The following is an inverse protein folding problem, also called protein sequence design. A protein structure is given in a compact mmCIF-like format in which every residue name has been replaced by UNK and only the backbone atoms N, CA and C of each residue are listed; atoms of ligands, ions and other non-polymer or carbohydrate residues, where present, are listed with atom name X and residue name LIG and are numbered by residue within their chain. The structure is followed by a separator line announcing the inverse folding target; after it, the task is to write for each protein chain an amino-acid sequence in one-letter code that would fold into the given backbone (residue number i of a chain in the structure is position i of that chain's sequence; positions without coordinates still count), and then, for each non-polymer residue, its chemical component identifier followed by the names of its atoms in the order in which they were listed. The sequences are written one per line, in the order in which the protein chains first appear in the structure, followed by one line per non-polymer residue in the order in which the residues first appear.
data_IF_165670384667
#
_entry.id   IF_165670384667
#
_cell.length_a   1.000
_cell.length_b   1.000
_cell.length_c   1.000
_cell.angle_alpha   90.00
_cell.angle_beta   90.00
_cell.angle_gamma   90.00
#
_symmetry.space_group_name_H-M   'P 1'
#
loop_
_entity.id
_entity.type
_entity.pdbx_description
1 polymer ?
#
# COMPACT_ATOMS: atom_id res chain seq x y z
N UNK A 1 -6.11 29.11 -6.45
CA UNK A 1 -4.92 30.09 -5.94
C UNK A 1 -3.98 28.94 -4.98
N UNK A 2 -4.54 27.62 -5.19
CA UNK A 2 -4.04 27.08 -4.17
C UNK A 2 -2.43 25.91 -4.86
N UNK A 3 -2.77 25.46 -6.47
CA UNK A 3 -1.51 25.00 -6.78
C UNK A 3 -0.47 25.65 -6.92
N UNK A 4 0.03 26.99 -7.15
CA UNK A 4 1.39 27.67 -7.18
C UNK A 4 2.05 27.81 -5.84
N UNK A 5 1.48 27.46 -4.49
CA UNK A 5 2.03 27.75 -2.98
C UNK A 5 3.23 26.48 -3.00
N UNK A 6 2.56 25.35 -3.18
CA UNK A 6 3.76 24.14 -3.26
C UNK A 6 5.06 23.86 -4.02
N UNK A 7 4.52 24.19 -5.56
CA UNK A 7 5.24 24.61 -6.40
C UNK A 7 6.61 25.83 -6.33
N UNK A 8 6.10 26.69 -5.20
CA UNK A 8 7.00 27.72 -4.57
C UNK A 8 7.93 27.26 -3.82
N UNK A 9 7.26 26.87 -3.17
CA UNK A 9 8.10 26.57 -1.73
C UNK A 9 9.12 25.04 -2.51
N UNK A 10 8.45 24.09 -3.41
CA UNK A 10 10.03 23.12 -3.90
C UNK A 10 10.54 23.71 -4.24
N UNK A 11 10.58 25.00 -5.40
CA UNK A 11 11.62 25.92 -6.10
C UNK A 11 12.44 26.32 -5.33
N UNK A 12 11.86 27.02 -4.20
CA UNK A 12 13.12 27.76 -3.01
C UNK A 12 13.41 26.98 -2.32
N UNK A 13 13.46 25.84 -1.34
CA UNK A 13 14.18 25.02 -0.41
C UNK A 13 14.06 23.70 -0.92
N UNK A 14 13.73 23.11 -1.90
CA UNK A 14 13.85 21.92 -2.72
C UNK A 14 14.77 21.91 -3.98
N UNK A 15 15.93 20.64 -4.37
CA UNK A 15 16.41 20.52 -5.20
C UNK A 15 15.91 19.15 -6.00
N UNK A 16 15.33 19.82 -7.04
CA UNK A 16 14.71 17.94 -7.69
C UNK A 16 16.05 17.23 -8.20
N UNK A 17 15.55 15.69 -7.57
CA UNK A 17 16.38 14.62 -7.97
C UNK A 17 15.98 13.97 -8.97
N UNK A 18 14.88 13.26 -8.92
CA UNK A 18 14.69 12.23 -10.20
C UNK A 18 13.00 11.80 -10.10
N UNK A 19 12.75 11.69 -11.30
CA UNK A 19 11.15 11.37 -11.47
C UNK A 19 11.28 9.24 -11.13
N UNK A 20 10.49 8.67 -10.29
CA UNK A 20 9.95 7.83 -10.28
C UNK A 20 8.82 6.76 -11.17
N UNK A 21 7.88 7.72 -11.79
CA UNK A 21 7.22 7.62 -12.27
C UNK A 21 6.68 8.96 -12.73
N UNK A 22 6.16 8.19 -14.27
CA UNK A 22 5.51 9.68 -15.38
C UNK A 22 4.42 8.65 -15.94
N UNK A 23 3.49 8.97 -15.98
CA UNK A 23 2.11 8.41 -16.80
C UNK A 23 1.39 9.37 -17.10
N UNK A 24 0.47 9.33 -17.79
CA UNK A 24 -0.57 10.48 -18.02
C UNK A 24 -1.70 10.68 -17.04
N UNK A 25 -1.90 9.93 -15.92
CA UNK A 25 -2.49 10.02 -14.75
C UNK A 25 -1.42 10.01 -13.23
N UNK A 26 -0.53 9.94 -13.26
CA UNK A 26 0.36 9.86 -11.99
C UNK A 26 1.98 10.27 -12.45
N UNK A 27 1.70 11.29 -12.01
CA UNK A 27 3.91 11.71 -11.65
C UNK A 27 3.96 11.56 -10.47
N UNK A 28 5.15 11.08 -10.13
CA UNK A 28 5.90 10.98 -9.07
C UNK A 28 7.40 11.37 -8.98
N UNK A 29 7.85 12.48 -8.30
CA UNK A 29 9.37 13.18 -8.21
C UNK A 29 9.41 13.11 -6.98
N UNK A 30 11.06 12.62 -6.77
CA UNK A 30 11.97 12.83 -5.76
C UNK A 30 12.33 14.53 -5.31
N UNK A 31 12.02 15.11 -4.43
CA UNK A 31 12.90 16.36 -4.56
C UNK A 31 13.84 15.76 -2.98
N UNK A 32 14.60 17.03 -2.74
CA UNK A 32 15.70 16.86 -1.56
C UNK A 32 15.87 18.46 -0.99
N UNK A 33 15.60 18.52 -0.31
CA UNK A 33 15.89 19.93 0.92
C UNK A 33 17.69 20.21 0.88
N UNK A 34 17.65 21.34 0.34
CA UNK A 34 18.66 22.13 0.14
C UNK A 34 19.39 22.28 1.06
N UNK A 35 18.95 22.17 2.62
CA UNK A 35 19.70 22.61 3.38
C UNK A 35 19.75 21.44 4.58
N UNK A 36 18.61 20.67 4.45
CA UNK A 36 18.27 19.69 5.80
C UNK A 36 18.88 18.73 5.02
N UNK A 37 19.02 18.38 3.76
CA UNK A 37 19.54 16.96 2.79
C UNK A 37 18.35 15.99 3.10
N UNK A 38 17.17 16.20 3.28
CA UNK A 38 16.49 15.05 3.44
C UNK A 38 15.24 15.04 2.17
N UNK A 39 14.71 13.89 1.70
CA UNK A 39 13.97 13.79 0.78
C UNK A 39 12.64 13.87 1.30
N UNK A 40 11.80 13.98 0.06
CA UNK A 40 10.15 13.95 -0.56
C UNK A 40 9.86 13.66 -1.22
N UNK A 41 8.67 12.64 -1.72
CA UNK A 41 8.22 12.26 -2.92
C UNK A 41 7.07 13.47 -3.24
N UNK A 42 7.01 14.01 -4.69
CA UNK A 42 6.05 14.72 -5.04
C UNK A 42 5.28 13.90 -5.76
N UNK A 43 3.86 13.09 -5.65
CA UNK A 43 3.20 12.56 -6.15
C UNK A 43 1.98 14.12 -6.94
N UNK A 44 1.68 14.10 -8.35
CA UNK A 44 -0.18 13.83 -8.60
C UNK A 44 -0.65 12.69 -9.25
N UNK A 45 -2.05 12.69 -8.71
CA UNK A 45 -3.14 12.00 -8.52
C UNK A 45 -4.46 12.50 -9.33
N UNK A 46 -4.56 11.97 -10.32
CA UNK A 46 -6.25 12.64 -11.30
C UNK A 46 -7.45 12.04 -10.09
N UNK A 47 -8.12 12.77 -9.68
CA UNK A 47 -9.56 12.63 -9.01
C UNK A 47 -9.54 13.27 -7.72
N UNK A 48 -10.46 12.78 -6.97
CA UNK A 48 -10.35 13.30 -5.48
C UNK A 48 -9.63 13.59 -4.59
N UNK A 49 -8.77 12.18 -4.29
CA UNK A 49 -7.35 11.61 -3.72
C UNK A 49 -8.19 11.99 -2.03
N UNK A 50 -9.84 11.57 -1.66
CA UNK A 50 -10.33 11.20 -0.58
C UNK A 50 -9.50 10.98 0.57
N UNK A 51 -8.77 9.83 0.62
CA UNK A 51 -7.72 8.91 1.02
C UNK A 51 -6.76 9.95 1.60
N UNK A 52 -5.71 10.50 0.79
CA UNK A 52 -4.64 10.98 1.19
C UNK A 52 -4.88 12.10 2.18
N UNK A 53 -6.25 13.01 1.70
CA UNK A 53 -6.53 13.75 2.41
C UNK A 53 -6.74 13.59 3.72
N UNK A 54 -7.43 12.33 4.04
CA UNK A 54 -7.38 11.86 5.65
C UNK A 54 -6.22 11.35 6.19
N UNK A 55 -5.18 10.83 5.62
CA UNK A 55 -3.71 10.33 5.39
C UNK A 55 -2.64 11.31 5.88
N UNK A 56 -2.89 12.91 5.88
CA UNK A 56 -2.15 14.04 5.60
C UNK A 56 -2.46 14.32 7.82
N UNK A 57 -3.64 13.58 8.18
CA UNK A 57 -3.81 13.59 9.57
C UNK A 57 -2.95 12.47 10.68
N UNK A 58 -2.62 11.38 9.89
CA UNK A 58 -2.85 10.01 10.43
C UNK A 58 -1.10 9.99 10.49
N UNK A 59 -0.89 9.14 11.42
CA UNK A 59 0.69 8.76 11.52
C UNK A 59 0.51 7.83 12.17
N UNK A 60 1.57 6.54 11.56
CA UNK A 60 1.55 5.38 11.92
C UNK A 60 3.53 4.40 11.34
N UNK A 61 3.82 4.06 11.91
CA UNK A 61 5.35 3.28 11.50
C UNK A 61 5.66 2.56 10.67
N UNK A 62 4.38 1.80 9.68
CA UNK A 62 4.68 0.72 9.33
C UNK A 62 3.67 1.45 8.20
N UNK A 63 3.52 3.12 7.68
CA UNK A 63 2.68 3.38 6.37
C UNK A 63 3.55 4.60 6.12
N UNK A 64 3.61 5.08 4.83
CA UNK A 64 4.78 6.01 4.58
C UNK A 64 3.64 7.33 4.72
N UNK A 65 4.54 8.27 5.50
CA UNK A 65 4.07 9.15 5.74
C UNK A 65 3.29 10.54 4.82
N UNK A 66 2.32 10.78 4.77
CA UNK A 66 1.72 11.77 4.25
C UNK A 66 1.90 13.22 5.06
N UNK A 67 3.03 14.07 4.66
CA UNK A 67 2.94 15.07 4.91
C UNK A 67 2.33 16.31 4.50
N UNK A 68 1.69 16.57 3.54
CA UNK A 68 0.09 17.19 3.10
C UNK A 68 -0.03 16.89 1.73
N UNK A 69 -1.28 17.06 1.35
CA UNK A 69 -2.26 16.60 0.38
C UNK A 69 -2.63 17.93 -0.01
N UNK A 70 -2.69 18.37 -1.09
CA UNK A 70 -3.71 19.52 -1.72
C UNK A 70 -4.50 19.40 -3.14
N UNK A 71 -5.74 20.04 -2.81
CA UNK A 71 -6.69 19.96 -4.28
C UNK A 71 -6.59 20.59 -5.05
N UNK A 72 -6.59 19.90 -6.43
CA UNK A 72 -6.15 21.13 -7.59
C UNK A 72 -7.57 21.02 -8.38
N UNK A 73 -7.26 21.36 -9.37
CA UNK A 73 -8.84 21.26 -10.37
C UNK A 73 -9.32 19.78 -10.73
N UNK A 74 -8.32 19.42 -11.04
CA UNK A 74 -8.44 18.15 -11.71
C UNK A 74 -7.75 17.13 -10.79
N UNK A 75 -7.30 16.85 -9.78
CA UNK A 75 -6.80 15.74 -8.48
C UNK A 75 -6.29 16.57 -7.78
N UNK A 76 -5.49 15.92 -7.03
CA UNK A 76 -4.31 15.93 -5.99
C UNK A 76 -3.33 16.12 -5.96
N UNK A 77 -2.18 16.80 -5.77
CA UNK A 77 -0.90 17.13 -5.32
C UNK A 77 -0.57 16.20 -3.67
N UNK A 78 0.45 15.64 -3.44
CA UNK A 78 0.39 15.04 -2.34
C UNK A 78 1.95 14.96 -2.21
N UNK A 79 2.49 15.28 -1.03
CA UNK A 79 3.97 15.45 -0.51
C UNK A 79 3.98 14.24 0.51
N UNK A 80 4.91 13.38 0.13
CA UNK A 80 5.00 11.45 1.02
C UNK A 80 6.44 11.54 1.09
N UNK A 81 6.28 11.33 2.77
CA UNK A 81 7.95 10.32 2.93
C UNK A 81 8.61 9.50 1.79
N UNK A 82 9.59 9.75 1.49
CA UNK A 82 10.87 9.34 0.37
C UNK A 82 11.49 7.75 1.72
N UNK A 83 11.00 6.92 1.11
CA UNK A 83 11.58 5.99 2.17
C UNK A 83 12.87 5.50 1.31
N UNK A 84 13.90 5.54 2.17
CA UNK A 84 15.25 5.13 1.65
C UNK A 84 15.65 3.76 1.72
N UNK A 85 15.15 2.71 0.89
CA UNK A 85 15.26 1.13 1.17
C UNK A 85 15.06 0.23 -0.36
N UNK A 86 14.73 -0.86 -0.31
CA UNK A 86 13.96 -1.45 -1.61
C UNK A 86 13.02 -1.72 -0.56
N UNK A 87 11.84 -2.24 -2.19
CA UNK A 87 10.68 -2.68 -1.99
C UNK A 87 10.66 -4.32 -1.86
N UNK A 88 9.74 -5.09 -1.09
CA UNK A 88 9.50 -6.53 -1.45
C UNK A 88 9.85 -7.14 -2.31
N UNK A 89 9.11 -6.34 -3.56
CA UNK A 89 9.62 -6.73 -5.44
C UNK A 89 11.20 -6.88 -5.33
N UNK A 90 11.96 -5.91 -5.25
CA UNK A 90 13.18 -5.71 -5.49
C UNK A 90 14.36 -6.93 -4.97
N UNK A 91 14.13 -6.89 -3.74
CA UNK A 91 14.60 -8.17 -3.30
C UNK A 91 13.97 -9.49 -3.56
N UNK A 92 13.12 -9.97 -4.54
CA UNK A 92 12.42 -11.08 -4.93
C UNK A 92 13.04 -11.26 -6.09
N UNK A 93 13.93 -9.99 -6.63
CA UNK A 93 14.63 -10.75 -7.97
C UNK A 93 15.98 -11.81 -7.52
N UNK A 94 16.20 -11.56 -6.15
CA UNK A 94 17.16 -12.06 -6.01
C UNK A 94 17.42 -13.66 -5.47
N UNK A 95 16.44 -13.05 -4.66
CA UNK A 95 16.38 -14.56 -3.48
C UNK A 95 14.60 -14.17 -2.64
N UNK A 96 14.26 -15.55 -2.40
CA UNK A 96 13.19 -15.71 -1.28
C UNK A 96 13.39 -15.39 -0.16
N UNK A 97 12.05 -15.12 0.35
CA UNK A 97 11.92 -14.67 2.15
C UNK A 97 12.23 -15.70 2.88
N UNK A 98 12.94 -16.02 4.35
CA UNK A 98 12.61 -17.38 5.13
C UNK A 98 11.33 -16.87 5.53
N UNK A 99 10.54 -18.26 6.13
CA UNK A 99 9.36 -18.37 7.15
C UNK A 99 9.43 -17.13 8.10
N UNK A 100 10.49 -16.46 8.90
CA UNK A 100 10.59 -16.09 9.70
C UNK A 100 10.73 -14.19 9.58
N UNK A 101 11.24 -14.01 8.05
CA UNK A 101 11.56 -12.64 7.30
C UNK A 101 9.47 -12.43 7.07
N UNK A 102 9.12 -13.64 6.57
CA UNK A 102 7.69 -13.54 6.44
C UNK A 102 6.83 -13.05 7.56
N UNK A 103 7.04 -13.75 8.45
CA UNK A 103 6.26 -13.09 9.61
C UNK A 103 6.63 -11.94 10.26
N UNK A 104 7.68 -11.80 10.13
CA UNK A 104 8.37 -10.15 10.37
C UNK A 104 7.47 -9.22 9.81
N UNK A 105 7.56 -9.37 8.54
CA UNK A 105 6.69 -8.17 7.30
C UNK A 105 5.45 -8.35 7.22
N UNK A 106 4.65 -9.48 7.39
CA UNK A 106 3.45 -9.75 7.21
C UNK A 106 2.72 -9.08 8.90
N UNK A 107 3.34 -9.44 9.99
CA UNK A 107 3.04 -9.06 11.26
C UNK A 107 2.70 -6.91 11.17
N UNK A 108 4.16 -6.33 10.80
CA UNK A 108 4.13 -5.47 10.50
C UNK A 108 2.76 -4.23 9.96
N UNK A 109 2.60 -5.34 8.49
CA UNK A 109 1.81 -5.18 7.28
C UNK A 109 0.28 -5.04 8.06
N UNK A 110 0.06 -5.79 8.93
CA UNK A 110 -1.17 -6.37 9.49
C UNK A 110 -1.63 -4.98 10.94
N UNK A 111 -0.44 -4.18 11.57
CA UNK A 111 -0.44 -3.10 12.25
C UNK A 111 -0.73 -2.14 11.66
N UNK A 112 -0.43 -1.95 10.56
CA UNK A 112 -0.56 -0.56 9.53
C UNK A 112 -1.88 -0.74 9.26
N UNK A 113 -2.23 -2.12 8.58
CA UNK A 113 -3.73 -2.29 8.02
C UNK A 113 -5.07 -1.95 8.90
N UNK A 114 -4.53 -2.69 10.01
CA UNK A 114 -5.37 -2.34 11.76
C UNK A 114 -5.51 -1.19 11.90
N UNK A 115 -4.67 -0.24 11.35
CA UNK A 115 -4.79 1.51 11.89
C UNK A 115 -5.29 1.93 10.71
N UNK A 116 -5.27 1.60 9.53
CA UNK A 116 -5.81 1.42 8.47
C UNK A 116 -7.48 1.81 8.13
N UNK A 117 -8.03 0.56 8.87
CA UNK A 117 -9.58 -0.20 8.48
C UNK A 117 -10.10 0.59 9.86
N UNK A 118 -9.56 0.69 11.21
CA UNK A 118 -10.52 1.70 11.83
C UNK A 118 -10.27 3.41 11.48
N UNK A 119 -9.59 3.68 10.64
CA UNK A 119 -10.03 5.28 10.03
C UNK A 119 -10.87 4.69 8.75
N UNK A 120 -11.49 3.15 8.63
CA UNK A 120 -12.24 3.26 7.50
C UNK A 120 -11.80 3.60 6.15
N UNK A 121 -10.19 3.10 6.12
CA UNK A 121 -9.57 2.42 4.72
C UNK A 121 -8.89 1.34 4.64
N UNK A 122 -9.53 1.09 3.47
CA UNK A 122 -9.20 -0.40 2.58
C UNK A 122 -7.88 0.25 1.34
N UNK A 123 -7.23 -0.79 1.15
CA UNK A 123 -5.34 -0.51 0.63
C UNK A 123 -6.11 -0.83 -0.76
N UNK A 124 -6.47 -1.76 -0.77
CA UNK A 124 -7.15 -2.92 -2.02
C UNK A 124 -5.92 -3.06 -3.37
N UNK A 125 -4.55 -2.66 -3.01
CA UNK A 125 -3.35 -2.87 -3.97
C UNK A 125 -2.11 -3.17 -2.96
N UNK A 126 -2.43 -4.09 -2.49
CA UNK A 126 -1.13 -4.63 -1.48
C UNK A 126 -0.77 -6.03 -2.26
N UNK A 127 0.77 -5.69 -2.68
CA UNK A 127 1.59 -7.16 -3.58
C UNK A 127 3.25 -6.09 -2.97
N UNK A 128 4.33 -7.03 -3.54
CA UNK A 128 5.76 -6.60 -3.20
C UNK A 128 6.04 -5.45 -3.39
N UNK A 129 5.63 -4.55 -4.68
CA UNK A 129 6.07 -3.33 -5.04
C UNK A 129 5.64 -2.17 -4.15
N UNK A 130 4.18 -2.41 -3.24
CA UNK A 130 4.02 -1.59 -2.55
C UNK A 130 4.38 -2.06 -1.27
N UNK A 131 5.05 -2.53 -0.83
CA UNK A 131 5.47 -2.85 0.63
C UNK A 131 7.01 -2.66 0.64
N UNK A 132 7.65 -1.83 1.16
CA UNK A 132 9.45 -0.92 1.16
C UNK A 132 10.11 -1.53 2.63
N UNK A 133 11.19 -2.12 2.36
CA UNK A 133 11.75 -1.84 3.58
C UNK A 133 12.73 -1.15 3.95
N UNK A 134 13.35 -0.47 4.53
CA UNK A 134 14.40 0.78 4.38
C UNK A 134 15.71 0.55 4.89
N UNK A 135 16.37 0.75 4.98
CA UNK A 135 17.88 1.20 5.67
C UNK A 135 17.76 0.48 7.00
N UNK A 136 16.97 0.60 8.11
CA UNK A 136 16.76 0.43 9.18
C UNK A 136 16.35 -1.05 9.50
N UNK A 137 15.75 -1.45 8.24
CA UNK A 137 14.96 -2.64 8.48
C UNK A 137 13.45 -2.55 9.03
N UNK A 138 12.63 -1.50 8.76
CA UNK A 138 11.10 -0.94 9.10
C UNK A 138 10.73 -1.05 8.19
N UNK A 139 9.47 -1.63 8.34
CA UNK A 139 8.49 -2.16 6.49
C UNK A 139 7.64 -1.31 6.90
N UNK A 140 7.13 -0.68 5.54
CA UNK A 140 6.36 0.25 4.97
C UNK A 140 5.41 -0.05 4.34
N UNK A 141 4.24 0.40 4.34
CA UNK A 141 3.19 0.39 2.89
C UNK A 141 3.18 1.72 2.71
N UNK A 142 3.48 1.70 1.24
CA UNK A 142 3.25 2.50 0.06
C UNK A 142 2.09 2.34 -0.96
N UNK A 143 2.13 3.73 -1.50
CA UNK A 143 1.39 3.77 -2.95
C UNK A 143 0.15 3.24 -2.14
N UNK A 144 -1.05 4.68 -2.25
CA UNK A 144 -2.44 4.73 -1.84
C UNK A 144 -3.32 4.59 -2.64
N UNK A 145 -3.09 4.91 -4.49
CA UNK A 145 -3.10 5.33 -5.17
C UNK A 145 -5.46 4.08 -5.43
N UNK A 146 -4.86 2.94 -5.20
CA UNK A 146 -6.06 2.39 -4.91
C UNK A 146 -7.47 1.95 -4.07
N UNK A 147 -6.70 3.02 -2.93
CA UNK A 147 -7.46 2.71 -1.77
C UNK A 147 -8.23 3.56 -1.56
N UNK A 148 -9.73 3.16 -0.75
CA UNK A 148 -10.55 4.14 -0.48
C UNK A 148 -10.73 4.06 0.81
N UNK A 149 -11.62 5.07 1.04
CA UNK A 149 -12.65 5.22 1.93
C UNK A 149 -13.79 4.01 2.59
N UNK A 150 -14.25 3.27 3.32
CA UNK A 150 -15.30 2.44 3.49
C UNK A 150 -16.62 3.27 3.48
N UNK A 151 -17.36 3.07 2.73
CA UNK A 151 -18.73 3.65 2.99
C UNK A 151 -19.90 2.13 3.00
N UNK A 152 -20.66 2.68 4.80
CA UNK A 152 -21.99 1.56 4.85
C UNK A 152 -22.97 1.66 3.67
N UNK A 153 -23.36 2.62 3.21
CA UNK A 153 -24.39 3.17 2.31
C UNK A 153 -24.26 2.79 0.98
N UNK A 154 -22.54 2.56 0.54
CA UNK A 154 -22.71 1.64 -0.73
C UNK A 154 -22.50 0.41 -0.99
N UNK A 155 -23.38 0.01 -1.62
CA UNK A 155 -23.96 -1.78 -2.21
C UNK A 155 -22.72 -1.99 -2.90
N UNK A 156 -21.68 -1.21 -4.06
CA UNK A 156 -20.74 -1.64 -4.75
C UNK A 156 -19.68 -1.19 -4.84
N UNK A 157 -18.50 -1.06 -5.27
CA UNK A 157 -17.29 -0.40 -5.83
C UNK A 157 -17.38 0.47 -6.94
N UNK A 158 -17.04 1.73 -7.08
CA UNK A 158 -17.07 2.16 -8.25
C UNK A 158 -16.41 2.06 -9.51
N UNK A 159 -15.18 1.39 -9.31
CA UNK A 159 -14.10 0.90 -10.04
C UNK A 159 -13.79 -0.40 -9.57
N UNK A 160 -13.50 -0.57 -10.84
CA UNK A 160 -12.59 -2.08 -10.42
C UNK A 160 -11.44 -2.06 -10.43
N UNK A 161 -10.42 -2.42 -9.34
CA UNK A 161 -9.24 -1.77 -9.47
C UNK A 161 -8.86 -3.01 -8.19
N UNK A 162 -6.99 -3.19 -9.12
CA UNK A 162 -6.50 -4.57 -8.32
C UNK A 162 -5.68 -5.38 -9.19
N UNK A 163 -4.14 -5.21 -8.81
CA UNK A 163 -3.29 -6.11 -9.31
C UNK A 163 -3.45 -7.51 -9.81
N UNK A 164 -3.58 -7.96 -11.38
CA UNK A 164 -3.98 -8.98 -11.56
C UNK A 164 -2.99 -10.44 -11.01
N UNK A 165 -3.59 -11.26 -10.29
CA UNK A 165 -2.78 -12.19 -9.39
C UNK A 165 -2.70 -12.13 -7.95
N UNK A 166 -2.99 -10.50 -7.37
CA UNK A 166 -3.15 -10.32 -5.91
C UNK A 166 -4.43 -9.60 -5.45
N UNK A 167 -5.46 -9.48 -6.33
CA UNK A 167 -6.73 -8.88 -6.26
C UNK A 167 -8.08 -9.65 -5.76
N UNK A 168 -8.35 -9.65 -5.01
CA UNK A 168 -9.03 -10.52 -4.51
C UNK A 168 -10.67 -10.43 -5.12
N UNK A 169 -11.14 -11.69 -5.23
CA UNK A 169 -12.27 -12.17 -6.56
C UNK A 169 -13.39 -10.96 -6.45
N UNK A 170 -13.60 -9.99 -5.25
CA UNK A 170 -14.86 -9.28 -5.24
C UNK A 170 -13.92 -8.05 -5.71
N UNK A 171 -13.22 -7.87 -6.02
CA UNK A 171 -12.34 -6.54 -6.32
C UNK A 171 -13.05 -6.72 -7.98
N UNK A 172 -12.79 -8.32 -8.34
CA UNK A 172 -13.66 -8.13 -9.55
C UNK A 172 -14.80 -8.23 -10.06
N UNK A 173 -16.06 -8.13 -8.74
CA UNK A 173 -16.95 -8.64 -8.81
C UNK A 173 -17.99 -7.23 -9.16
N UNK A 174 -19.06 -7.73 -8.19
CA UNK A 174 -20.97 -6.73 -8.15
C UNK A 174 -20.28 -6.18 -7.09
N UNK A 175 -20.02 -6.59 -5.77
CA UNK A 175 -20.12 -6.59 -4.22
C UNK A 175 -18.96 -5.58 -4.14
N UNK A 176 -19.15 -4.64 -2.97
CA UNK A 176 -18.14 -3.76 -2.03
C UNK A 176 -16.88 -4.59 -1.49
N UNK A 177 -15.80 -4.06 -1.95
CA UNK A 177 -14.69 -4.78 -0.92
C UNK A 177 -14.26 -4.23 0.05
N UNK A 178 -13.87 -4.63 1.16
CA UNK A 178 -14.06 -4.31 2.76
C UNK A 178 -12.70 -5.26 3.59
N UNK A 179 -12.44 -4.96 4.47
CA UNK A 179 -11.29 -4.84 5.04
C UNK A 179 -10.46 -6.20 4.61
N UNK A 180 -11.23 -7.65 4.55
CA UNK A 180 -10.91 -8.68 3.93
C UNK A 180 -10.28 -9.04 2.83
N UNK A 181 -10.59 -8.03 2.35
CA UNK A 181 -9.69 -7.80 0.96
C UNK A 181 -8.28 -7.69 1.16
N UNK A 182 -7.98 -6.75 1.89
CA UNK A 182 -6.66 -6.99 2.09
C UNK A 182 -5.91 -8.14 2.96
N UNK A 183 -7.12 -8.61 3.33
CA UNK A 183 -6.21 -10.04 4.13
C UNK A 183 -6.47 -11.11 3.03
N UNK A 184 -7.18 -11.14 2.17
CA UNK A 184 -6.59 -11.82 0.79
C UNK A 184 -5.41 -11.43 0.24
N UNK A 185 -5.07 -10.10 -0.35
CA UNK A 185 -3.81 -9.87 -0.96
C UNK A 185 -2.36 -9.91 0.41
N UNK A 186 -2.93 -9.83 1.72
CA UNK A 186 -1.42 -10.57 2.49
C UNK A 186 -1.31 -11.75 2.23
N UNK A 187 -2.46 -12.65 2.35
CA UNK A 187 -2.09 -14.29 1.45
C UNK A 187 -1.79 -14.59 0.38
N UNK A 188 -2.01 -14.05 -0.29
CA UNK A 188 -0.94 -13.73 -1.97
C UNK A 188 0.16 -13.54 -1.60
N UNK A 189 0.37 -12.59 -0.90
CA UNK A 189 1.71 -11.75 -1.11
C UNK A 189 2.78 -12.77 -0.16
N UNK A 190 2.36 -13.25 1.42
CA UNK A 190 2.93 -14.72 1.69
C UNK A 190 3.15 -15.26 1.00
N UNK A 191 2.51 -16.08 -0.01
CA UNK A 191 3.05 -17.16 -0.94
C UNK A 191 4.08 -16.51 -1.89
N UNK A 192 3.90 -15.36 -2.05
CA UNK A 192 5.03 -14.84 -3.19
C UNK A 192 6.15 -15.18 -2.93
N UNK A 193 6.50 -13.86 -1.28
CA UNK A 193 7.57 -13.98 -0.90
C UNK A 193 8.60 -15.39 -0.02
N UNK A 194 7.35 -16.48 -0.16
CA UNK A 194 8.10 -17.87 0.14
C UNK A 194 8.37 -18.36 -1.63
N UNK A 195 7.71 -18.56 -2.35
CA UNK A 195 7.76 -19.59 -3.08
C UNK A 195 8.17 -18.61 -4.75
N UNK A 196 8.00 -17.35 -5.03
CA UNK A 196 8.02 -17.06 -6.09
C UNK A 196 6.74 -16.85 -6.46
N UNK A 197 6.01 -17.30 -6.37
CA UNK A 197 4.44 -17.04 -7.49
C UNK A 197 3.91 -17.26 -6.63
N UNK A 198 2.48 -16.84 -7.42
CA UNK A 198 1.21 -16.78 -6.76
C UNK A 198 0.39 -18.16 -6.19
N UNK A 199 -0.66 -18.32 -4.89
CA UNK A 199 -1.03 -19.59 -4.38
C UNK A 199 -1.42 -20.66 -5.51
N UNK A 200 -2.08 -20.21 -6.76
CA UNK A 200 -2.97 -21.05 -7.60
C UNK A 200 -1.80 -21.56 -8.81
N UNK A 201 -1.26 -21.05 -8.60
CA UNK A 201 0.64 -21.63 -9.47
C UNK A 201 1.45 -23.04 -8.36
N UNK A 202 1.56 -22.13 -6.92
CA UNK A 202 2.56 -23.10 -6.18
C UNK A 202 2.01 -22.25 -5.03
N UNK A 203 1.32 -23.55 -4.32
CA UNK A 203 1.10 -23.14 -2.97
C UNK A 203 2.55 -23.50 -2.06
N UNK A 204 2.62 -22.87 -1.00
CA UNK A 204 4.01 -23.07 -0.41
C UNK A 204 3.61 -23.91 0.59
N UNK A 205 4.06 -25.06 1.23
CA UNK A 205 4.16 -26.06 1.74
C UNK A 205 4.93 -26.38 2.95
N UNK A 206 4.77 -25.79 4.23
CA UNK A 206 5.42 -25.62 5.15
C UNK A 206 4.71 -25.01 6.51
N UNK A 207 5.10 -24.47 7.67
CA UNK A 207 4.19 -24.23 9.06
C UNK A 207 2.93 -22.72 8.26
N UNK A 208 3.15 -22.00 7.05
CA UNK A 208 2.01 -20.76 6.83
C UNK A 208 1.28 -21.27 6.05
N UNK A 209 1.14 -22.51 5.29
CA UNK A 209 0.41 -22.90 4.57
C UNK A 209 -1.28 -22.57 4.68
N UNK A 210 -1.38 -23.38 6.21
CA UNK A 210 -2.76 -22.89 6.22
C UNK A 210 -3.15 -21.85 6.59
N UNK A 211 -2.54 -20.76 6.97
CA UNK A 211 -2.86 -19.00 7.31
C UNK A 211 -2.88 -18.84 5.60
N UNK A 212 -1.85 -19.11 4.81
CA UNK A 212 -2.40 -18.97 3.82
C UNK A 212 -3.24 -19.19 2.89
N UNK A 213 -3.50 -20.55 3.11
CA UNK A 213 -4.75 -21.29 2.12
C UNK A 213 -6.26 -20.19 3.27
N UNK A 214 -6.26 -20.18 4.22
CA UNK A 214 -7.21 -18.87 5.17
C UNK A 214 -7.50 -17.77 4.34
N UNK A 215 -6.66 -17.48 4.43
CA UNK A 215 -6.62 -15.99 3.76
C UNK A 215 -7.00 -15.70 2.25
N UNK A 216 -6.81 -16.71 1.71
CA UNK A 216 -6.78 -16.91 -0.01
C UNK A 216 -8.06 -17.61 -0.36
N UNK A 217 -9.38 -17.79 0.74
CA UNK A 217 -10.66 -18.08 0.35
C UNK A 217 -11.38 -17.68 -0.36
N UNK A 218 -11.92 -17.97 -1.40
CA UNK A 218 -12.65 -17.10 -2.51
C UNK A 218 -13.25 -16.26 -1.67
N UNK A 219 -14.44 -16.84 -1.06
CA UNK A 219 -15.32 -15.96 0.01
C UNK A 219 -15.06 -15.17 1.21
N UNK A 220 -15.40 -14.06 1.33
CA UNK A 220 -14.58 -13.21 2.37
C UNK A 220 -14.78 -13.87 3.68
N UNK A 221 -16.34 -14.29 3.92
CA UNK A 221 -16.75 -14.89 5.40
C UNK A 221 -16.00 -16.13 5.52
N UNK A 222 -15.37 -16.94 4.82
CA UNK A 222 -14.62 -17.93 5.35
C UNK A 222 -12.85 -17.41 5.30
N UNK A 223 -12.78 -16.30 5.41
CA UNK A 223 -11.43 -15.87 5.96
C UNK A 223 -10.97 -15.59 7.23
N UNK A 224 -9.74 -14.62 7.79
CA UNK A 224 -10.05 -13.92 9.11
C UNK A 224 -10.53 -13.01 8.87
N UNK A 225 -11.42 -12.74 10.39
CA UNK A 225 -12.48 -11.20 10.35
C UNK A 225 -11.85 -10.11 10.16
N UNK A 226 -10.64 -10.15 10.70
CA UNK A 226 -9.63 -8.83 10.77
C UNK A 226 -8.36 -9.51 10.64
N UNK A 227 -7.61 -8.03 10.49
CA UNK A 227 -5.93 -8.37 10.41
C UNK A 227 -5.52 -8.89 11.93
N UNK A 228 -6.12 -8.46 12.84
CA UNK A 228 -5.81 -9.02 14.05
C UNK A 228 -5.75 -10.31 14.29
N UNK A 229 -6.68 -10.92 14.24
CA UNK A 229 -6.87 -12.59 14.06
C UNK A 229 -5.34 -13.29 12.94
N UNK A 230 -5.72 -12.50 11.94
CA UNK A 230 -4.75 -13.34 10.78
C UNK A 230 -3.07 -12.90 11.72
N UNK A 231 -2.88 -11.91 12.27
CA UNK A 231 -1.47 -11.76 12.86
C UNK A 231 -1.62 -12.69 14.16
N UNK A 232 -2.43 -13.16 14.99
CA UNK A 232 -2.02 -14.47 16.16
C UNK A 232 -1.93 -15.50 15.43
N UNK A 233 -2.74 -15.54 14.07
CA UNK A 233 -1.86 -17.29 13.48
C UNK A 233 -0.47 -16.98 12.65
N UNK A 234 0.17 -15.81 12.56
CA UNK A 234 0.95 -16.15 12.01
C UNK A 234 2.69 -16.97 12.95
#
# INVERSE_FOLDING_TARGET
MSDNWIDNVLKEQYQFVKVLKNSDKSQICVYRHKELGKRLVKRYIEGSGEVFMILRSLFHPNIANVYDAVRTKDGVIVLEEYIDGQTVADYLQDSLYSPTGVKRIISALCDALDFLHKNKIIHKDIKPENVMIDNSGNVKLIDFDAARVYKHYQSKDTKIIGTIGYAAPEQYGINQTDERTDIYALGVLMNVMLTGKPPEIKLYNGKLKKVIVKCTQTIPDNRYKNVKELKRNL
#
